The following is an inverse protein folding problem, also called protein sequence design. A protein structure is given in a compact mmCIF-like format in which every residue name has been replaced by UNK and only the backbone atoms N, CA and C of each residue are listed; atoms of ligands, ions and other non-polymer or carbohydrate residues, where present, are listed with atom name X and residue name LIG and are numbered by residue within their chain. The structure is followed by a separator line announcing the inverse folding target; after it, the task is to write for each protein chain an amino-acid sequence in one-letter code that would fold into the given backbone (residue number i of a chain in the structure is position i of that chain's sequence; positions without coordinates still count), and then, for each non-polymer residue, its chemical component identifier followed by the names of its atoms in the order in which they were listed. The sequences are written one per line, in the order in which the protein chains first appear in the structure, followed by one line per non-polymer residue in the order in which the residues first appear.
data_IF_791209597409
#
_entry.id   IF_791209597409
#
_cell.length_a   1.000
_cell.length_b   1.000
_cell.length_c   1.000
_cell.angle_alpha   90.00
_cell.angle_beta   90.00
_cell.angle_gamma   90.00
#
_symmetry.space_group_name_H-M   'P 1'
#
loop_
_entity.id
_entity.type
_entity.pdbx_description
1 polymer ?
#
# COMPACT_ATOMS: atom_id res chain seq x y z
N UNK A 1 -13.42 -6.39 6.90
CA UNK A 1 -13.13 -4.95 7.13
C UNK A 1 -12.57 -5.01 5.77
N UNK A 2 -13.00 -4.03 5.35
CA UNK A 2 -12.02 -3.55 4.05
C UNK A 2 -11.68 -2.06 3.08
N UNK A 3 -11.05 -1.72 2.34
CA UNK A 3 -10.64 -0.51 2.02
C UNK A 3 -11.29 0.17 1.02
N UNK A 4 -12.10 0.79 1.66
CA UNK A 4 -13.42 1.44 0.82
C UNK A 4 -13.21 2.59 -0.21
N UNK A 5 -12.11 3.54 0.09
CA UNK A 5 -11.63 4.87 -0.45
C UNK A 5 -10.48 6.15 0.17
N UNK A 6 -10.71 7.41 -0.18
CA UNK A 6 -9.89 8.20 0.92
C UNK A 6 -11.00 9.14 0.77
N UNK A 7 -10.86 10.44 1.52
CA UNK A 7 -11.50 11.51 1.54
C UNK A 7 -11.00 12.44 0.46
N UNK A 8 -11.64 13.06 0.18
CA UNK A 8 -10.70 13.98 -0.69
C UNK A 8 -11.33 15.59 -1.00
N UNK A 9 -12.83 15.59 0.29
CA UNK A 9 -13.15 16.93 0.17
C UNK A 9 -13.81 16.61 2.08
N UNK A 10 -13.37 17.25 3.17
CA UNK A 10 -13.86 17.60 4.30
C UNK A 10 -14.95 18.81 4.35
N UNK A 11 -16.48 18.72 4.72
CA UNK A 11 -16.97 20.22 5.14
C UNK A 11 -17.69 19.80 6.63
N UNK A 12 -17.93 20.86 7.45
CA UNK A 12 -18.21 20.93 9.10
C UNK A 12 -18.79 19.52 9.40
N UNK A 13 -19.96 19.06 8.56
CA UNK A 13 -20.71 17.78 9.15
C UNK A 13 -20.30 16.32 8.30
N UNK A 14 -19.77 16.34 7.37
CA UNK A 14 -20.06 15.77 6.14
C UNK A 14 -18.43 15.73 5.18
N UNK A 15 -18.41 14.60 4.74
CA UNK A 15 -16.90 14.38 3.67
C UNK A 15 -17.46 13.66 2.49
N UNK A 16 -16.83 13.60 1.23
CA UNK A 16 -16.83 13.38 0.20
C UNK A 16 -15.16 12.10 0.46
N UNK A 17 -16.14 11.00 -0.06
CA UNK A 17 -15.01 10.08 -0.34
C UNK A 17 -14.71 9.43 -1.87
N UNK A 18 -13.44 9.34 -2.13
CA UNK A 18 -13.10 8.81 -3.57
C UNK A 18 -12.95 7.27 -3.49
N UNK A 19 -14.04 6.79 -3.91
CA UNK A 19 -13.84 5.21 -3.93
C UNK A 19 -12.65 4.42 -4.43
N UNK A 20 -12.73 3.22 -3.90
CA UNK A 20 -11.30 2.48 -4.88
C UNK A 20 -11.38 2.20 -6.35
N UNK A 21 -13.04 1.81 -6.05
CA UNK A 21 -13.82 1.22 -7.37
C UNK A 21 -13.67 2.37 -8.58
N UNK A 22 -13.29 3.79 -8.16
CA UNK A 22 -13.23 4.62 -8.88
C UNK A 22 -11.92 4.65 -10.00
N UNK A 23 -12.47 4.77 -11.17
CA UNK A 23 -10.99 4.57 -12.35
C UNK A 23 -9.66 5.74 -12.10
N UNK A 24 -10.68 7.10 -11.50
CA UNK A 24 -9.95 8.13 -10.96
C UNK A 24 -8.56 7.77 -9.55
N UNK A 25 -9.09 6.50 -9.00
CA UNK A 25 -8.06 5.66 -8.24
C UNK A 25 -6.93 5.15 -8.03
N UNK A 26 -6.55 5.21 -6.99
CA UNK A 26 -4.96 4.51 -7.36
C UNK A 26 -4.45 4.10 -5.58
N UNK A 27 -4.59 3.10 -5.17
CA UNK A 27 -3.93 2.88 -4.57
C UNK A 27 -2.87 1.69 -4.50
N UNK A 28 -1.69 2.12 -3.51
CA UNK A 28 -0.65 1.23 -3.45
C UNK A 28 -0.78 0.31 -2.83
N UNK A 29 -0.71 -1.06 -3.16
CA UNK A 29 -1.05 -2.01 -2.63
C UNK A 29 0.43 -3.37 -2.66
N UNK A 30 0.28 -4.04 -1.48
CA UNK A 30 1.07 -5.26 -1.47
C UNK A 30 0.62 -6.42 -1.77
N UNK A 31 0.83 -7.59 -2.61
CA UNK A 31 0.25 -9.25 -2.59
C UNK A 31 1.16 -9.76 -1.21
N UNK A 32 -0.12 -10.27 -0.20
CA UNK A 32 0.50 -10.86 0.81
C UNK A 32 1.19 -11.90 1.08
N UNK A 33 0.96 -13.11 -0.08
CA UNK A 33 2.35 -13.97 0.04
C UNK A 33 3.27 -13.93 -0.83
N UNK A 34 3.54 -13.40 -1.98
CA UNK A 34 4.49 -13.13 -2.98
C UNK A 34 5.36 -11.68 -2.66
N UNK A 35 4.69 -10.99 -1.66
CA UNK A 35 4.97 -9.38 -0.92
C UNK A 35 5.21 -8.37 -2.06
N UNK A 36 4.63 -8.78 -3.18
CA UNK A 36 4.88 -7.91 -4.60
C UNK A 36 3.60 -6.46 -4.50
N UNK A 37 4.70 -5.23 -4.86
CA UNK A 37 4.08 -4.15 -4.87
C UNK A 37 3.50 -4.12 -6.32
N UNK A 38 1.85 -3.47 -6.04
CA UNK A 38 1.53 -2.69 -7.43
C UNK A 38 0.65 -2.05 -6.83
N UNK A 39 -0.19 -1.53 -8.00
CA UNK A 39 -1.23 -0.15 -8.03
C UNK A 39 -2.12 -0.83 -8.35
N UNK A 40 -3.38 -0.95 -7.34
CA UNK A 40 -5.22 -1.10 -7.24
C UNK A 40 -5.67 0.20 -8.26
N UNK A 41 -6.47 0.15 -9.15
CA UNK A 41 -6.85 0.89 -9.89
C UNK A 41 -8.71 0.59 -10.42
N UNK A 42 -9.08 1.22 -10.12
CA UNK A 42 -11.07 1.01 -10.08
C UNK A 42 -11.09 0.85 -11.83
N UNK A 43 -12.00 -0.18 -12.49
CA UNK A 43 -12.48 -0.49 -13.39
C UNK A 43 -13.59 -0.13 -13.48
N UNK A 44 -14.59 0.44 -14.65
CA UNK A 44 -15.95 0.31 -14.64
C UNK A 44 -16.96 -0.92 -14.77
N UNK A 45 -17.44 -1.22 -13.62
CA UNK A 45 -18.58 -2.42 -13.12
C UNK A 45 -17.97 -2.81 -11.77
N UNK A 46 -17.32 -1.79 -11.19
CA UNK A 46 -16.96 -2.20 -9.79
C UNK A 46 -15.76 -3.16 -9.67
N UNK A 47 -14.95 -4.15 -10.00
CA UNK A 47 -13.37 -4.45 -10.56
C UNK A 47 -12.98 -3.97 -10.03
N UNK A 48 -11.90 -4.44 -9.57
CA UNK A 48 -10.38 -3.87 -9.16
C UNK A 48 -9.12 -4.58 -10.32
N UNK A 49 -7.88 -4.08 -11.09
CA UNK A 49 -7.13 -4.14 -11.42
C UNK A 49 -5.75 -4.00 -10.82
N UNK A 50 -4.62 -4.92 -10.13
CA UNK A 50 -3.70 -4.81 -9.77
C UNK A 50 -2.94 -4.38 -10.80
N UNK A 51 -2.00 -3.65 -11.39
CA UNK A 51 -0.84 -3.21 -12.32
C UNK A 51 0.50 -3.17 -11.79
N UNK A 52 1.00 -2.80 -12.66
CA UNK A 52 2.42 -3.15 -12.40
C UNK A 52 3.40 -4.61 -11.71
N UNK A 53 2.70 -5.63 -11.41
CA UNK A 53 3.30 -7.03 -11.33
C UNK A 53 4.66 -7.03 -12.26
N UNK A 54 5.68 -7.69 -11.83
CA UNK A 54 6.68 -7.63 -12.60
C UNK A 54 6.37 -9.11 -13.02
N UNK A 55 6.99 -9.66 -14.33
CA UNK A 55 6.86 -10.61 -15.26
C UNK A 55 7.93 -12.13 -14.71
N UNK A 56 8.62 -11.53 -13.88
CA UNK A 56 9.80 -13.14 -13.57
C UNK A 56 9.22 -13.12 -12.13
N UNK A 57 7.66 -12.56 -11.39
CA UNK A 57 7.56 -12.93 -10.16
C UNK A 57 6.08 -13.43 -10.43
N UNK A 58 5.95 -15.03 -9.33
CA UNK A 58 4.79 -16.25 -9.81
C UNK A 58 3.89 -15.68 -8.84
N UNK A 59 2.39 -15.40 -9.09
CA UNK A 59 1.44 -14.72 -8.03
C UNK A 59 0.28 -15.80 -8.58
N UNK A 60 -0.63 -16.07 -7.15
CA UNK A 60 -1.57 -17.02 -6.81
C UNK A 60 -2.96 -16.72 -7.19
N UNK A 61 -3.89 -17.14 -7.82
CA UNK A 61 -5.29 -16.63 -7.68
C UNK A 61 -5.87 -17.19 -6.39
N UNK A 62 -6.16 -16.22 -5.53
CA UNK A 62 -6.92 -16.68 -4.36
C UNK A 62 -6.01 -15.94 -3.17
N UNK A 63 -4.92 -15.11 -3.57
CA UNK A 63 -3.50 -14.26 -3.02
C UNK A 63 -4.35 -13.25 -2.46
N UNK A 64 -4.29 -12.82 -0.60
CA UNK A 64 -5.29 -11.65 -0.83
C UNK A 64 -4.35 -10.24 -1.33
N UNK A 65 -4.68 -9.21 -1.12
CA UNK A 65 -4.31 -7.91 -1.33
C UNK A 65 -4.15 -6.91 -0.34
N UNK A 66 -3.26 -6.22 0.28
CA UNK A 66 -3.23 -5.21 1.62
C UNK A 66 -3.08 -4.18 0.75
N UNK A 67 -3.00 -2.69 1.33
CA UNK A 67 -2.23 -1.84 1.57
C UNK A 67 -0.71 -1.31 1.21
N UNK A 68 -0.16 -1.59 0.78
CA UNK A 68 0.89 -1.71 1.02
C UNK A 68 1.84 -0.70 1.99
N UNK A 69 1.24 0.47 2.30
CA UNK A 69 1.87 1.82 3.29
C UNK A 69 2.84 2.68 2.33
N UNK A 70 2.87 2.08 1.20
CA UNK A 70 3.96 3.45 0.14
C UNK A 70 2.97 4.39 -0.05
N UNK A 71 3.53 5.74 0.03
CA UNK A 71 3.06 6.80 -0.46
C UNK A 71 3.32 7.14 -2.16
N UNK A 72 2.03 7.15 -2.53
CA UNK A 72 2.13 7.38 -3.89
C UNK A 72 2.16 8.92 -4.13
N UNK A 73 2.69 9.23 -5.20
CA UNK A 73 2.70 10.77 -5.82
C UNK A 73 1.91 10.78 -7.09
N UNK A 74 1.29 9.62 -7.93
CA UNK A 74 0.31 9.07 -8.71
C UNK A 74 -0.81 8.81 -7.57
N UNK A 75 -1.75 9.81 -7.84
CA UNK A 75 -3.13 9.40 -7.41
C UNK A 75 -3.40 9.75 -5.43
N UNK A 76 -2.53 11.15 -5.24
CA UNK A 76 -2.04 11.59 -3.93
C UNK A 76 -2.73 11.16 -2.90
N UNK A 77 -2.58 9.67 -2.30
CA UNK A 77 -3.41 9.51 -1.10
C UNK A 77 -2.81 8.69 -0.63
N UNK A 78 -1.54 8.67 1.10
CA UNK A 78 -1.52 7.78 1.51
C UNK A 78 -2.22 6.57 2.10
N UNK A 79 -2.31 5.77 2.43
CA UNK A 79 -3.11 4.86 2.89
C UNK A 79 -2.20 4.07 4.36
N UNK A 80 -2.86 3.91 5.53
CA UNK A 80 -2.26 3.02 6.35
C UNK A 80 -1.75 1.43 5.91
N UNK A 81 -0.53 1.09 6.31
CA UNK A 81 -0.28 -0.04 5.82
C UNK A 81 -1.00 -1.24 6.37
N UNK A 82 -1.16 -2.40 5.62
CA UNK A 82 -2.03 -3.93 5.74
C UNK A 82 -3.99 -3.80 5.78
N UNK A 83 -4.32 -2.77 5.58
CA UNK A 83 -5.62 -2.61 4.93
C UNK A 83 -6.00 -4.06 3.75
N UNK A 84 -7.24 -4.69 4.16
CA UNK A 84 -7.11 -5.66 3.07
C UNK A 84 -8.37 -5.11 1.93
N UNK A 85 -7.76 -5.27 0.57
CA UNK A 85 -8.31 -4.57 -0.46
C UNK A 85 -8.88 -5.21 -1.03
N UNK A 86 -9.15 -6.55 -1.15
CA UNK A 86 -9.36 -7.76 -1.91
C UNK A 86 -8.54 -9.23 -2.69
N UNK A 87 -9.00 -9.82 -2.80
CA UNK A 87 -8.34 -11.28 -3.86
C UNK A 87 -7.96 -11.10 -5.06
N UNK A 88 -7.54 -12.09 -5.93
CA UNK A 88 -6.66 -12.08 -7.18
C UNK A 88 -7.79 -13.31 -7.20
N UNK A 89 -8.31 -13.16 -8.54
CA UNK A 89 -9.39 -13.75 -9.26
C UNK A 89 -8.97 -14.53 -10.52
N UNK A 90 -7.84 -13.66 -11.22
CA UNK A 90 -7.49 -13.96 -12.40
C UNK A 90 -6.44 -13.21 -12.92
N UNK A 91 -5.18 -13.89 -13.37
CA UNK A 91 -3.90 -13.07 -13.85
C UNK A 91 -3.70 -12.96 -15.14
N UNK A 92 -3.54 -12.03 -15.64
CA UNK A 92 -3.22 -11.81 -17.03
C UNK A 92 -1.51 -11.19 -17.37
N UNK A 93 -1.26 -12.18 -18.20
CA UNK A 93 -0.01 -12.28 -18.37
C UNK A 93 0.50 -12.11 -19.81
N UNK A 94 1.13 -11.53 -20.27
CA UNK A 94 1.71 -11.57 -21.94
C UNK A 94 3.04 -11.18 -22.44
N UNK A 95 3.84 -12.11 -23.16
CA UNK A 95 5.13 -11.90 -23.25
C UNK A 95 5.84 -10.53 -23.99
N UNK A 96 4.43 -9.49 -24.12
CA UNK A 96 4.36 -8.66 -24.87
C UNK A 96 4.13 -7.60 -23.90
N UNK A 97 4.28 -7.51 -22.61
CA UNK A 97 3.62 -6.94 -21.75
C UNK A 97 4.94 -6.30 -20.93
N UNK A 98 4.92 -4.84 -20.30
CA UNK A 98 6.63 -5.08 -19.68
C UNK A 98 5.95 -5.01 -17.91
N UNK A 99 4.64 -5.61 -18.08
CA UNK A 99 4.41 -6.25 -16.33
C UNK A 99 2.80 -6.98 -16.63
N UNK A 100 2.82 -7.87 -15.56
CA UNK A 100 1.82 -8.84 -15.84
C UNK A 100 0.55 -7.96 -14.67
N UNK A 101 -0.83 -8.26 -14.98
CA UNK A 101 -1.79 -8.07 -14.67
C UNK A 101 -2.54 -9.12 -13.15
N UNK A 102 -3.47 -8.50 -12.53
CA UNK A 102 -4.36 -9.25 -11.55
C UNK A 102 -5.67 -8.64 -11.32
N UNK A 103 -6.71 -9.56 -11.96
CA UNK A 103 -8.07 -8.96 -11.49
C UNK A 103 -8.43 -9.41 -9.88
N UNK A 104 -8.77 -8.57 -9.80
CA UNK A 104 -8.82 -8.30 -8.15
C UNK A 104 -10.80 -8.24 -7.48
N UNK A 105 -11.35 -8.86 -6.89
CA UNK A 105 -12.65 -8.57 -6.51
C UNK A 105 -12.26 -7.98 -4.91
N UNK A 106 -12.93 -7.07 -4.67
CA UNK A 106 -12.59 -6.55 -3.32
C UNK A 106 -13.28 -6.91 -2.42
N UNK A 107 -12.74 -6.62 -1.14
CA UNK A 107 -13.00 -7.19 -0.20
C UNK A 107 -14.32 -6.86 0.89
N UNK A 108 -15.24 -5.64 0.34
CA UNK A 108 -15.80 -4.59 0.72
C UNK A 108 -16.98 -5.03 -0.47
N UNK A 109 -18.23 -5.20 -0.11
CA UNK A 109 -19.56 -5.00 -0.75
C UNK A 109 -19.60 -3.22 -1.27
N UNK A 110 -19.33 -2.59 -2.06
CA UNK A 110 -19.99 -1.03 -1.86
C UNK A 110 -21.65 -0.33 -2.58
N UNK A 111 -22.36 -1.99 -2.36
CA UNK A 111 -23.50 -1.18 -2.79
C UNK A 111 -24.29 -1.41 -1.14
N UNK A 112 -23.18 -1.68 -0.52
CA UNK A 112 -24.10 -2.01 0.98
C UNK A 112 -23.45 -1.34 1.87
N UNK A 113 -22.90 -0.23 2.20
CA UNK A 113 -22.07 0.66 3.26
C UNK A 113 -22.89 1.59 3.58
N UNK A 114 -23.22 0.84 4.84
CA UNK A 114 -24.03 1.52 6.45
C UNK A 114 -22.69 2.74 7.57
N UNK A 115 -21.67 1.63 7.25
CA UNK A 115 -20.73 1.72 8.39
C UNK A 115 -19.59 2.34 8.48
N UNK A 116 -18.64 3.53 7.91
CA UNK A 116 -17.39 3.65 7.65
C UNK A 116 -16.19 4.17 8.94
N UNK A 117 -15.15 3.49 8.74
CA UNK A 117 -14.05 3.95 9.62
C UNK A 117 -13.05 5.12 9.25
N UNK A 118 -13.63 6.47 9.54
CA UNK A 118 -11.74 7.31 9.01
C UNK A 118 -10.47 6.59 9.99
N UNK A 119 -9.99 6.63 8.66
CA UNK A 119 -8.47 6.81 9.59
C UNK A 119 -7.65 8.09 9.62
N UNK A 120 -7.08 8.48 10.33
CA UNK A 120 -6.34 10.11 10.41
C UNK A 120 -4.92 10.02 11.32
N UNK A 121 -4.23 10.80 10.93
CA UNK A 121 -2.76 10.87 11.63
C UNK A 121 -2.37 9.44 11.56
N UNK A 122 -2.07 8.32 10.43
CA UNK A 122 -1.23 7.81 10.77
C UNK A 122 -0.11 8.33 10.03
N UNK A 123 1.28 6.86 11.01
CA UNK A 123 2.68 7.26 10.00
C UNK A 123 2.58 6.61 9.02
N UNK A 124 3.25 6.56 7.36
CA UNK A 124 3.55 5.95 6.81
C UNK A 124 4.48 4.52 6.66
N UNK A 125 4.24 3.63 6.43
CA UNK A 125 4.91 2.42 6.76
C UNK A 125 4.82 1.80 7.90
N UNK A 126 4.13 2.52 9.11
CA UNK A 126 3.23 1.81 9.63
C UNK A 126 2.26 1.14 9.77
N UNK A 127 2.07 -0.27 10.62
CA UNK A 127 0.72 -0.95 10.22
C UNK A 127 -0.54 -0.26 11.07
N UNK A 128 -1.29 -0.76 10.90
CA UNK A 128 -2.64 -0.34 11.64
C UNK A 128 -2.54 -1.09 12.97
N UNK A 129 -2.84 0.18 14.49
CA UNK A 129 -3.07 -0.43 15.46
C UNK A 129 -3.27 -1.69 15.61
N UNK A 130 -2.68 -2.85 16.08
CA UNK A 130 -3.36 -4.40 16.31
C UNK A 130 -4.78 -3.90 16.89
N UNK A 131 -5.36 -3.37 17.87
CA UNK A 131 -6.69 -2.98 18.09
C UNK A 131 -7.86 -3.21 16.75
N UNK A 132 -7.20 -2.96 15.96
CA UNK A 132 -8.17 -2.64 15.30
C UNK A 132 -7.77 -3.58 13.56
N UNK A 133 -7.25 -4.83 14.00
CA UNK A 133 -6.98 -6.04 13.29
C UNK A 133 -8.35 -6.74 13.75
N UNK A 134 -8.53 -7.85 13.21
CA UNK A 134 -9.56 -8.73 13.30
C UNK A 134 -8.48 -9.88 14.22
N UNK A 135 -8.91 -10.33 15.25
CA UNK A 135 -8.28 -11.33 16.13
C UNK A 135 -7.62 -12.55 15.56
N UNK A 136 -6.40 -12.91 14.73
CA UNK A 136 -5.95 -13.70 14.41
C UNK A 136 -4.89 -13.47 13.23
N UNK A 137 -4.57 -12.00 12.91
CA UNK A 137 -3.31 -12.27 11.58
C UNK A 137 -2.39 -11.07 12.58
N UNK A 138 -1.67 -12.19 12.96
CA UNK A 138 0.00 -11.90 13.52
C UNK A 138 0.99 -11.33 12.53
N UNK A 139 1.25 -9.62 13.11
CA UNK A 139 2.29 -9.32 12.45
C UNK A 139 3.42 -9.90 12.81
N UNK A 140 4.63 -10.62 12.31
CA UNK A 140 5.99 -10.77 13.12
C UNK A 140 6.83 -9.28 13.00
N UNK A 141 6.99 -8.87 14.56
CA UNK A 141 7.30 -7.56 14.18
C UNK A 141 9.07 -7.84 14.75
N UNK A 142 9.44 -8.97 14.09
CA UNK A 142 11.01 -8.75 14.48
C UNK A 142 11.72 -7.94 13.88
N UNK A 143 11.45 -7.30 12.83
CA UNK A 143 12.74 -6.21 11.96
C UNK A 143 12.20 -5.14 12.38
N UNK A 144 12.51 -4.58 13.36
CA UNK A 144 13.39 -3.12 13.70
C UNK A 144 14.18 -2.77 14.95
N UNK A 145 15.17 -3.58 15.58
CA UNK A 145 16.09 -3.27 16.81
C UNK A 145 17.41 -3.29 16.29
N UNK A 146 17.98 -2.60 16.86
CA UNK A 146 19.61 -2.45 16.47
C UNK A 146 19.88 -1.69 15.42
N UNK A 147 20.50 -0.49 14.89
CA UNK A 147 21.46 0.20 15.95
C UNK A 147 21.63 1.92 15.80
N UNK A 148 21.73 2.64 16.56
CA UNK A 148 21.83 3.88 16.97
C UNK A 148 23.21 3.21 17.80
N UNK A 149 24.52 4.06 17.50
CA UNK A 149 25.38 3.50 18.35
C UNK A 149 26.29 5.25 17.79
N UNK A 150 26.20 6.28 18.80
CA UNK A 150 26.97 7.34 18.76
C UNK A 150 28.37 7.03 19.55
N UNK A 151 29.26 7.67 19.04
CA UNK A 151 30.49 7.84 19.78
C UNK A 151 32.07 7.18 18.95
N UNK A 152 33.14 7.86 18.19
CA UNK A 152 34.32 7.87 18.63
C UNK A 152 34.86 9.20 17.44
N UNK A 153 35.18 10.38 18.42
CA UNK A 153 36.45 11.33 18.23
C UNK A 153 37.57 11.44 16.99
N UNK A 154 38.15 12.49 17.07
CA UNK A 154 38.90 13.16 16.77
C UNK A 154 39.65 13.44 15.66
N UNK A 155 39.78 14.76 15.13
CA UNK A 155 40.70 15.52 14.65
C UNK A 155 40.92 15.89 12.62
N UNK A 156 40.87 17.02 12.27
CA UNK A 156 41.66 17.32 11.24
C UNK A 156 42.92 17.44 11.09
N UNK A 157 44.31 17.52 10.18
CA UNK A 157 45.28 17.30 10.08
C UNK A 157 45.63 17.79 8.67
N UNK A 158 46.37 18.24 7.85
CA UNK A 158 46.92 19.33 7.69
C UNK A 158 47.22 19.74 6.28
N UNK A 159 47.31 21.22 6.23
CA UNK A 159 47.52 22.26 4.66
C UNK A 159 48.34 21.32 3.80
N UNK A 160 48.60 21.99 2.98
CA UNK A 160 49.93 21.55 2.37
C UNK A 160 50.07 22.90 1.64
N UNK A 161 51.46 23.50 1.85
CA UNK A 161 51.88 24.76 1.40
C UNK A 161 53.48 24.49 0.77
N UNK A 162 53.50 24.83 -0.27
CA UNK A 162 54.27 25.41 -1.67
C UNK A 162 56.04 24.29 -1.19
N UNK A 163 56.52 23.96 -2.31
CA UNK A 163 58.08 24.80 -2.99
C UNK A 163 57.80 23.79 -4.56
N UNK A 164 57.88 24.14 -5.49
CA UNK A 164 59.01 24.66 -6.30
C UNK A 164 59.16 25.80 -7.81
#
# INVERSE_FOLDING_TARGET
LGLVGRITEVNPTTSKVLLITDPNSGVNAILSNSRVNGVIKGVPGGTLIMDYIPQDVVISVGEDILTSGLTSEIGGGRFPKGIPIGQVVQIIQSDEEVSQQAIVIPAVDFAKLDLVLVITNYKPGEGLPEILLPNGFGVDTSASDGAASDGIDAAPTATPAEQN
#
